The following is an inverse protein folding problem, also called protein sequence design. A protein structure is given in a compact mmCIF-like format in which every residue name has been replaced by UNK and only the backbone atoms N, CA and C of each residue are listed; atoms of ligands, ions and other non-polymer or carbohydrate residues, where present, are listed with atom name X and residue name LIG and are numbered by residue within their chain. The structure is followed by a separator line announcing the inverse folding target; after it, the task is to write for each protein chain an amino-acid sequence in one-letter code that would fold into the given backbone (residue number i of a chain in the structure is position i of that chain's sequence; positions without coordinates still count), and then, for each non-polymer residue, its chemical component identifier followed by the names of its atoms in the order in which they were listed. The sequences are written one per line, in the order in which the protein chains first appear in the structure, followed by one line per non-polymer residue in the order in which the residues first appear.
data_IF_520875950961
#
_entry.id   IF_520875950961
#
_cell.length_a   1.000
_cell.length_b   1.000
_cell.length_c   1.000
_cell.angle_alpha   90.00
_cell.angle_beta   90.00
_cell.angle_gamma   90.00
#
_symmetry.space_group_name_H-M   'P 1'
#
loop_
_entity.id
_entity.type
_entity.pdbx_description
1 polymer ?
#
# COMPACT_ATOMS: atom_id res chain seq x y z
N UNK A 1 15.32 -13.48 4.94
CA UNK A 1 16.55 -13.42 4.31
C UNK A 1 16.95 -13.01 3.08
N UNK A 2 15.78 -13.54 2.30
CA UNK A 2 15.67 -13.67 0.36
C UNK A 2 14.96 -12.67 0.07
N UNK A 3 14.36 -11.85 0.31
CA UNK A 3 13.70 -10.34 0.19
C UNK A 3 14.55 -9.45 0.59
N UNK A 4 14.98 -9.30 1.65
CA UNK A 4 16.05 -8.54 2.06
C UNK A 4 17.35 -8.40 0.87
N UNK A 5 17.68 -9.72 0.33
CA UNK A 5 19.27 -9.84 -0.43
C UNK A 5 18.39 -9.31 -1.88
N UNK A 6 17.24 -9.57 -1.96
CA UNK A 6 16.56 -8.97 -3.43
C UNK A 6 16.38 -7.72 -3.41
N UNK A 7 16.61 -6.54 -2.49
CA UNK A 7 16.48 -5.39 -2.27
C UNK A 7 15.11 -4.66 -1.84
N UNK A 8 14.56 -5.66 -1.05
CA UNK A 8 13.10 -5.06 -0.37
C UNK A 8 13.79 -4.70 0.78
N UNK A 9 13.41 -3.26 1.44
CA UNK A 9 13.70 -2.60 2.62
C UNK A 9 12.95 -3.13 3.47
N UNK A 10 11.76 -3.35 3.50
CA UNK A 10 10.94 -4.71 4.92
C UNK A 10 10.96 -5.85 4.25
N UNK A 11 10.46 -6.89 5.09
CA UNK A 11 9.68 -7.88 4.75
C UNK A 11 8.98 -8.25 5.93
N UNK A 12 7.77 -8.56 6.11
CA UNK A 12 7.53 -9.86 7.15
C UNK A 12 6.39 -10.82 6.82
N UNK A 13 5.85 -11.94 8.16
CA UNK A 13 4.80 -13.03 7.73
C UNK A 13 3.80 -12.39 8.81
N UNK A 14 2.26 -12.78 8.15
CA UNK A 14 1.60 -12.68 8.48
C UNK A 14 0.39 -13.99 8.27
N UNK A 15 -0.92 -14.27 8.74
CA UNK A 15 -1.55 -14.96 8.91
C UNK A 15 -2.23 -14.73 7.32
N UNK A 16 -3.45 -15.40 6.78
CA UNK A 16 -3.51 -15.55 5.56
C UNK A 16 -5.19 -14.97 6.01
N UNK A 17 -5.56 -15.09 7.40
CA UNK A 17 -6.77 -15.08 7.53
C UNK A 17 -6.87 -13.81 6.88
N UNK A 18 -8.93 -14.09 6.82
CA UNK A 18 -9.97 -12.26 6.09
C UNK A 18 -9.27 -11.37 7.01
N UNK A 19 -9.31 -10.22 6.38
CA UNK A 19 -9.23 -9.06 7.24
C UNK A 19 -10.74 -8.24 7.19
N UNK A 20 -11.58 -9.00 8.07
CA UNK A 20 -12.91 -8.71 8.16
C UNK A 20 -13.31 -6.99 8.47
N UNK A 21 -11.91 -6.64 9.96
CA UNK A 21 -12.43 -5.33 10.16
C UNK A 21 -12.23 -4.09 8.79
N UNK A 22 -11.26 -4.75 7.88
CA UNK A 22 -10.94 -3.50 6.46
C UNK A 22 -11.94 -3.81 5.91
N UNK A 23 -12.69 -5.27 5.90
CA UNK A 23 -13.83 -5.33 4.93
C UNK A 23 -15.06 -4.02 5.38
N UNK A 24 -15.04 -4.02 6.79
CA UNK A 24 -16.64 -3.62 6.72
C UNK A 24 -16.21 -1.85 6.75
N UNK A 25 -14.56 -1.32 6.79
CA UNK A 25 -14.22 0.09 7.21
C UNK A 25 -14.54 0.45 5.10
N UNK A 26 -14.22 -0.63 4.33
CA UNK A 26 -14.02 -0.27 2.97
C UNK A 26 -15.45 -0.15 2.68
N UNK A 27 -16.62 -1.02 2.96
CA UNK A 27 -17.79 -0.95 2.59
C UNK A 27 -18.60 0.23 3.22
N UNK A 28 -18.17 0.38 4.54
CA UNK A 28 -19.01 1.90 5.24
C UNK A 28 -18.03 3.17 4.09
N UNK A 29 -16.77 3.61 3.95
CA UNK A 29 -16.30 4.23 3.36
C UNK A 29 -17.06 4.11 1.52
N UNK A 30 -17.44 3.05 1.09
CA UNK A 30 -18.02 3.39 -0.07
C UNK A 30 -19.49 3.99 -0.51
N UNK A 31 -20.20 3.36 1.16
CA UNK A 31 -21.36 3.12 1.84
C UNK A 31 -21.67 4.99 2.12
N UNK A 32 -20.60 5.73 2.45
CA UNK A 32 -21.48 7.37 2.82
C UNK A 32 -20.05 8.04 1.93
N UNK A 33 -19.85 7.58 0.72
CA UNK A 33 -19.10 8.68 -0.51
C UNK A 33 -18.14 8.52 -0.32
N UNK A 34 -17.02 8.29 0.27
CA UNK A 34 -16.05 9.05 0.68
C UNK A 34 -14.74 8.14 0.12
N UNK A 35 -15.49 7.34 -0.52
CA UNK A 35 -14.12 6.46 -2.06
C UNK A 35 -14.46 7.22 -3.53
N UNK A 36 -15.52 8.01 -3.25
CA UNK A 36 -15.59 8.68 -4.59
C UNK A 36 -16.11 7.69 -5.42
N UNK A 37 -16.11 7.67 -7.28
CA UNK A 37 -15.86 6.82 -7.80
C UNK A 37 -14.86 5.41 -8.12
N UNK A 38 -13.67 5.46 -7.19
CA UNK A 38 -12.43 4.69 -6.88
C UNK A 38 -12.93 3.03 -7.03
N UNK A 39 -12.78 2.79 -7.95
CA UNK A 39 -12.67 1.45 -8.06
C UNK A 39 -12.22 0.04 -7.83
N UNK A 40 -10.77 1.01 -7.14
CA UNK A 40 -9.33 0.02 -7.14
C UNK A 40 -9.64 -0.54 -5.27
N UNK A 41 -9.82 -1.28 -4.87
CA UNK A 41 -9.76 -1.55 -3.69
C UNK A 41 -11.36 -2.35 -3.17
N UNK A 42 -12.30 -0.76 -3.71
CA UNK A 42 -13.59 -0.56 -3.04
C UNK A 42 -14.58 -1.17 -4.13
N UNK A 43 -14.21 -1.82 -5.30
CA UNK A 43 -15.01 -2.70 -5.98
C UNK A 43 -15.49 -3.82 -5.53
N UNK A 44 -14.73 -4.49 -4.97
CA UNK A 44 -14.88 -5.69 -4.23
C UNK A 44 -14.39 -5.85 -2.96
N UNK A 45 -14.78 -5.44 -2.18
CA UNK A 45 -14.12 -5.51 -0.65
C UNK A 45 -13.60 -6.87 -0.47
N UNK A 46 -14.95 -7.31 -0.54
CA UNK A 46 -14.80 -9.28 0.17
C UNK A 46 -13.96 -10.17 -0.68
N UNK A 47 -13.35 -9.46 -1.58
CA UNK A 47 -12.34 -10.31 -3.14
C UNK A 47 -10.63 -9.64 -1.99
N UNK A 48 -10.81 -8.50 -2.32
CA UNK A 48 -9.59 -7.93 -1.65
C UNK A 48 -9.47 -7.98 -0.29
N UNK A 49 -9.83 -8.45 0.56
CA UNK A 49 -9.54 -8.89 2.03
C UNK A 49 -10.07 -10.21 2.58
N UNK A 50 -10.03 -10.87 1.20
CA UNK A 50 -9.82 -12.69 1.76
C UNK A 50 -9.01 -13.35 1.04
N UNK A 51 -7.68 -13.66 1.51
CA UNK A 51 -6.48 -14.21 0.52
C UNK A 51 -7.08 -15.79 0.20
N UNK A 52 -7.57 -16.09 0.83
CA UNK A 52 -8.21 -17.11 0.40
C UNK A 52 -8.49 -17.60 -0.94
N UNK A 53 -9.95 -16.46 -1.57
CA UNK A 53 -10.20 -15.94 -3.02
C UNK A 53 -8.88 -16.07 -4.01
N UNK A 54 -7.80 -15.56 -3.85
CA UNK A 54 -6.92 -14.96 -4.65
C UNK A 54 -6.24 -16.87 -4.41
N UNK A 55 -6.00 -17.56 -3.46
CA UNK A 55 -5.29 -18.80 -3.50
C UNK A 55 -5.99 -19.81 -2.18
N UNK A 56 -7.15 -20.26 -3.09
CA UNK A 56 -7.50 -21.52 -2.22
C UNK A 56 -6.62 -22.11 -1.29
N UNK A 57 -6.96 -22.20 0.07
CA UNK A 57 -6.26 -22.81 0.84
C UNK A 57 -4.97 -22.15 1.54
N UNK A 58 -4.73 -20.68 1.12
CA UNK A 58 -4.34 -19.59 2.06
C UNK A 58 -3.62 -19.77 3.26
N UNK A 59 -2.24 -20.23 3.88
CA UNK A 59 -2.02 -20.12 5.08
C UNK A 59 -1.63 -19.00 5.55
N UNK A 60 -0.48 -18.31 5.10
CA UNK A 60 0.21 -17.21 5.12
C UNK A 60 1.33 -16.27 4.15
N UNK A 61 0.74 -14.81 4.28
CA UNK A 61 1.36 -13.99 3.02
C UNK A 61 2.85 -13.39 4.05
N UNK A 62 3.18 -13.02 2.82
CA UNK A 62 4.65 -13.12 3.08
C UNK A 62 5.13 -11.61 2.20
N UNK A 63 4.88 -10.45 3.17
CA UNK A 63 4.59 -9.00 2.80
C UNK A 63 5.89 -8.22 2.85
N UNK A 64 6.70 -7.61 1.25
CA UNK A 64 7.45 -6.94 1.33
C UNK A 64 7.30 -5.54 1.01
N UNK A 65 8.31 -4.67 1.36
CA UNK A 65 8.19 -3.03 0.59
C UNK A 65 9.28 -2.56 0.15
N UNK A 66 8.98 -2.07 -0.79
CA UNK A 66 10.55 -1.69 -2.05
C UNK A 66 10.19 -0.36 -1.42
N UNK A 67 11.56 0.67 -1.21
CA UNK A 67 11.33 2.36 -0.77
C UNK A 67 12.16 2.60 -2.28
N UNK A 68 10.92 3.06 -2.86
CA UNK A 68 11.11 4.28 -3.91
C UNK A 68 11.57 5.86 -4.05
N UNK A 69 11.75 6.31 -2.74
CA UNK A 69 13.10 7.23 -2.34
C UNK A 69 13.97 7.46 -3.31
N UNK A 70 14.16 8.87 -3.99
CA UNK A 70 15.40 9.00 -4.94
C UNK A 70 15.30 10.67 -4.80
N UNK A 71 16.64 10.86 -5.35
CA UNK A 71 16.78 12.63 -5.19
C UNK A 71 16.27 12.37 -6.26
N UNK A 72 15.45 14.00 -6.20
CA UNK A 72 14.93 14.54 -7.33
C UNK A 72 15.91 14.90 -8.71
N UNK A 73 16.01 15.10 -9.79
CA UNK A 73 16.74 15.32 -10.62
C UNK A 73 16.88 17.18 -10.44
N UNK A 74 17.71 17.95 -10.63
CA UNK A 74 17.71 19.49 -10.94
C UNK A 74 16.74 20.06 -11.58
N UNK A 75 15.58 21.01 -11.55
CA UNK A 75 14.91 21.15 -12.71
C UNK A 75 15.88 22.50 -13.56
N UNK A 76 15.24 22.85 -14.50
CA UNK A 76 15.83 23.60 -15.49
C UNK A 76 15.17 24.95 -15.48
N UNK A 77 16.42 26.18 -14.97
CA UNK A 77 15.59 27.23 -14.93
C UNK A 77 15.56 28.08 -15.85
N UNK A 78 15.36 27.82 -17.31
CA UNK A 78 15.43 28.45 -18.54
C UNK A 78 13.84 28.06 -19.31
N UNK A 79 13.09 26.45 -18.53
CA UNK A 79 12.25 26.50 -19.19
C UNK A 79 11.12 25.83 -18.22
N UNK A 80 9.85 26.63 -19.13
CA UNK A 80 8.18 26.05 -17.78
C UNK A 80 8.37 24.29 -17.73
N UNK A 81 8.57 23.60 -16.60
CA UNK A 81 8.63 22.68 -15.81
C UNK A 81 7.98 22.39 -14.83
N UNK A 82 7.12 21.37 -14.85
CA UNK A 82 6.57 20.41 -13.74
C UNK A 82 7.74 19.24 -12.90
N UNK A 83 7.01 19.32 -11.64
CA UNK A 83 7.44 17.81 -11.29
C UNK A 83 6.30 17.26 -10.98
N UNK A 84 7.16 15.82 -11.44
CA UNK A 84 6.35 14.43 -11.83
C UNK A 84 6.47 13.96 -10.09
N UNK A 85 5.25 12.94 -9.11
CA UNK A 85 5.70 12.68 -8.06
C UNK A 85 7.16 11.23 -8.49
N UNK A 86 7.80 11.27 -8.02
CA UNK A 86 8.77 10.46 -7.65
C UNK A 86 8.06 8.49 -7.44
N UNK A 87 6.97 8.64 -7.40
CA UNK A 87 6.47 6.95 -8.03
C UNK A 87 6.12 6.65 -9.19
N UNK A 88 6.26 7.93 -9.88
CA UNK A 88 5.88 7.57 -11.58
C UNK A 88 6.82 7.78 -12.69
N UNK A 89 8.04 7.91 -11.53
CA UNK A 89 9.58 8.00 -12.36
C UNK A 89 10.32 6.39 -13.22
N UNK A 90 9.66 5.64 -12.75
CA UNK A 90 10.16 4.26 -13.00
C UNK A 90 9.30 3.37 -12.49
N UNK A 91 8.79 2.22 -13.19
CA UNK A 91 8.09 0.93 -12.73
C UNK A 91 7.94 0.42 -10.98
N UNK A 92 7.56 0.67 -10.46
CA UNK A 92 8.48 0.35 -9.24
C UNK A 92 7.98 -1.30 -8.85
N UNK A 93 6.62 -1.02 -8.98
CA UNK A 93 6.23 -2.80 -8.84
C UNK A 93 6.61 -3.59 -9.29
N UNK A 94 7.56 -3.41 -10.92
CA UNK A 94 8.17 -4.44 -11.63
C UNK A 94 9.22 -4.98 -10.93
N UNK A 95 9.94 -3.94 -10.25
CA UNK A 95 11.21 -4.03 -9.09
C UNK A 95 10.63 -5.01 -8.05
N UNK A 96 9.43 -4.54 -7.49
CA UNK A 96 9.27 -4.82 -6.30
C UNK A 96 8.67 -6.75 -6.47
N UNK A 97 7.84 -6.59 -7.86
CA UNK A 97 7.32 -7.96 -7.98
C UNK A 97 8.86 -9.13 -8.40
N UNK A 98 9.47 -8.54 -9.21
CA UNK A 98 10.83 -9.22 -9.20
C UNK A 98 11.57 -9.52 -7.69
N UNK A 99 11.68 -8.81 -6.70
CA UNK A 99 12.29 -9.40 -5.34
C UNK A 99 11.32 -9.85 -5.12
N UNK A 100 10.42 -10.01 -4.99
CA UNK A 100 9.12 -11.33 -4.17
C UNK A 100 9.55 -12.49 -4.83
N UNK A 101 9.57 -12.35 -5.93
CA UNK A 101 9.69 -13.97 -6.98
C UNK A 101 10.46 -15.01 -5.96
N UNK A 102 12.04 -14.20 -6.04
CA UNK A 102 12.87 -15.83 -5.09
C UNK A 102 12.19 -16.28 -4.12
N UNK A 103 11.03 -15.53 -3.17
CA UNK A 103 10.77 -16.20 -1.80
C UNK A 103 9.55 -16.96 -2.57
N UNK A 104 8.93 -16.39 -3.87
CA UNK A 104 7.36 -17.29 -3.87
C UNK A 104 7.83 -18.50 -4.82
N UNK A 105 9.80 -18.33 -5.55
CA UNK A 105 10.31 -19.46 -6.06
C UNK A 105 10.88 -20.83 -4.82
N UNK A 106 11.28 -20.05 -3.75
CA UNK A 106 11.83 -21.06 -2.92
C UNK A 106 10.59 -21.64 -1.93
N UNK A 107 9.64 -21.26 -2.18
CA UNK A 107 8.02 -21.50 -1.30
C UNK A 107 8.00 -22.78 -2.62
N UNK A 108 7.80 -22.33 -3.79
CA UNK A 108 7.22 -23.75 -4.75
C UNK A 108 8.07 -24.61 -4.88
N UNK A 109 9.51 -24.47 -4.79
CA UNK A 109 10.52 -25.38 -4.88
C UNK A 109 10.16 -26.74 -3.60
N UNK A 110 10.03 -25.66 -2.31
CA UNK A 110 9.52 -26.59 -1.12
C UNK A 110 8.14 -27.89 -1.12
N UNK A 111 7.43 -27.31 -2.20
CA UNK A 111 6.37 -28.06 -2.46
C UNK A 111 4.96 -27.54 -2.71
N UNK A 112 5.36 -25.85 -2.04
CA UNK A 112 3.93 -25.18 -1.82
C UNK A 112 3.66 -24.80 -2.86
N UNK A 113 2.42 -23.95 -3.03
CA UNK A 113 1.51 -23.01 -3.94
C UNK A 113 1.85 -21.44 -3.23
N UNK A 114 2.45 -20.70 -4.05
CA UNK A 114 2.49 -19.63 -3.86
C UNK A 114 2.42 -18.99 -5.11
N UNK A 115 2.03 -17.40 -4.70
CA UNK A 115 1.28 -16.27 -5.89
C UNK A 115 2.02 -14.98 -5.57
N UNK A 116 2.61 -14.22 -6.27
CA UNK A 116 3.08 -12.96 -5.91
C UNK A 116 1.99 -11.53 -6.43
N UNK A 117 1.47 -10.99 -5.69
CA UNK A 117 0.84 -9.76 -5.39
C UNK A 117 1.34 -8.54 -5.41
N UNK A 118 0.89 -7.69 -6.16
CA UNK A 118 1.56 -6.26 -6.05
C UNK A 118 0.73 -5.77 -7.00
N UNK A 119 0.12 -4.30 -6.29
CA UNK A 119 -0.60 -3.63 -7.42
C UNK A 119 -1.98 -4.15 -8.12
N UNK A 120 -2.35 -4.74 -7.41
CA UNK A 120 -3.63 -5.78 -7.92
C UNK A 120 -4.68 -5.63 -6.89
N UNK A 121 -6.06 -5.36 -7.24
CA UNK A 121 -7.01 -5.62 -6.35
C UNK A 121 -7.32 -6.92 -5.89
N UNK A 122 -6.74 -7.79 -5.44
CA UNK A 122 -6.78 -9.02 -4.48
C UNK A 122 -6.12 -9.11 -3.57
N UNK A 123 -5.36 -8.00 -3.06
CA UNK A 123 -5.13 -8.09 -1.46
C UNK A 123 -5.18 -6.99 -1.50
N UNK A 124 -5.87 -6.44 0.18
CA UNK A 124 -4.96 -5.30 0.66
C UNK A 124 -3.79 -4.78 1.38
N UNK A 125 -3.17 -4.52 0.28
CA UNK A 125 -1.76 -4.34 0.55
C UNK A 125 -1.35 -3.68 2.02
N UNK A 126 -2.12 -2.40 2.30
CA UNK A 126 -1.61 -1.87 3.87
C UNK A 126 -2.09 -2.40 4.87
N UNK A 127 -3.38 -3.32 5.12
CA UNK A 127 -3.31 -4.14 5.91
C UNK A 127 -2.63 -4.96 5.82
N UNK A 128 -2.02 -5.87 4.94
CA UNK A 128 -0.96 -6.85 5.06
C UNK A 128 0.04 -6.14 5.95
N UNK A 129 0.54 -5.39 5.32
CA UNK A 129 1.94 -4.90 6.13
C UNK A 129 1.90 -4.43 6.91
N UNK A 130 0.54 -3.67 7.35
CA UNK A 130 0.23 -2.89 9.20
C UNK A 130 0.23 -4.83 10.01
N UNK A 131 -0.60 -5.81 9.52
CA UNK A 131 -0.07 -6.94 9.89
C UNK A 131 0.80 -8.18 10.33
N UNK A 132 1.60 -7.85 8.92
CA UNK A 132 2.92 -8.56 9.01
C UNK A 132 4.23 -7.69 9.89
N UNK A 133 3.73 -6.68 10.30
CA UNK A 133 4.83 -5.89 11.61
C UNK A 133 5.92 -4.88 10.32
N UNK A 134 4.91 -4.80 9.42
CA UNK A 134 6.18 -3.94 8.45
C UNK A 134 5.98 -2.79 8.74
N UNK A 135 5.05 -1.68 9.51
CA UNK A 135 4.96 -0.71 9.86
C UNK A 135 3.91 -0.22 10.44
N UNK A 136 3.47 1.29 10.81
CA UNK A 136 2.37 1.51 11.06
C UNK A 136 1.51 2.03 10.56
N UNK A 137 -0.11 1.79 10.82
CA UNK A 137 -0.91 3.36 9.97
C UNK A 137 -0.70 4.83 10.21
N UNK A 138 -0.06 5.21 9.33
CA UNK A 138 -0.09 6.83 9.57
C UNK A 138 -1.67 7.87 9.23
N UNK A 139 -1.54 8.81 9.89
CA UNK A 139 -2.82 9.61 9.66
C UNK A 139 -2.70 9.86 8.76
N UNK A 140 -2.14 9.53 7.31
CA UNK A 140 -2.13 9.94 6.15
C UNK A 140 -2.91 8.90 5.46
N UNK A 141 -3.42 7.65 5.63
CA UNK A 141 -3.91 6.54 5.72
C UNK A 141 -2.83 5.73 4.73
N UNK A 142 -1.80 5.57 5.04
CA UNK A 142 -0.47 5.16 3.98
C UNK A 142 0.37 4.37 5.46
N UNK A 143 0.90 3.22 5.14
CA UNK A 143 1.84 2.54 6.07
C UNK A 143 3.10 3.46 5.90
N UNK A 144 3.60 3.86 7.33
CA UNK A 144 5.04 4.05 7.48
C UNK A 144 5.84 3.07 7.80
N UNK A 145 6.88 2.90 7.14
CA UNK A 145 7.78 1.85 7.90
C UNK A 145 9.12 2.48 8.83
N UNK A 146 9.51 1.97 9.81
CA UNK A 146 10.14 2.69 10.44
C UNK A 146 11.56 3.14 10.24
N UNK A 147 11.89 4.03 10.29
CA UNK A 147 13.15 4.35 9.30
C UNK A 147 13.39 4.77 7.62
N UNK A 148 12.05 4.60 7.18
CA UNK A 148 11.88 4.83 5.69
C UNK A 148 10.82 6.00 5.54
N UNK A 149 9.82 5.62 5.77
CA UNK A 149 8.54 6.35 5.88
C UNK A 149 7.41 6.02 5.09
N UNK A 150 6.75 6.86 4.31
CA UNK A 150 5.79 6.03 2.88
C UNK A 150 5.75 6.12 1.54
N UNK A 151 7.20 6.39 1.44
CA UNK A 151 7.46 6.39 0.16
C UNK A 151 7.98 4.59 -0.22
N UNK A 152 7.31 3.99 -0.30
CA UNK A 152 7.25 2.63 -0.38
C UNK A 152 6.13 2.13 -1.37
N UNK A 153 6.53 1.26 -2.23
CA UNK A 153 5.49 0.17 -2.85
C UNK A 153 5.46 -0.90 -1.91
N UNK A 154 4.46 -1.82 -2.24
CA UNK A 154 3.78 -2.94 -0.76
C UNK A 154 3.27 -4.08 -1.60
N UNK A 155 3.63 -4.98 -1.68
CA UNK A 155 3.29 -6.63 -2.58
C UNK A 155 3.23 -7.52 -1.44
N UNK A 156 2.87 -8.69 -1.57
CA UNK A 156 3.02 -10.10 -1.03
C UNK A 156 2.87 -11.40 -1.56
N UNK A 157 3.69 -12.25 -1.18
CA UNK A 157 3.38 -13.65 -1.44
C UNK A 157 2.38 -14.50 -0.68
N UNK A 158 1.14 -14.60 -1.17
CA UNK A 158 0.55 -15.39 -0.59
C UNK A 158 0.78 -17.06 -1.14
N UNK A 159 0.26 -17.69 0.33
CA UNK A 159 1.02 -19.27 0.21
C UNK A 159 -0.11 -19.56 1.06
N UNK A 160 -0.15 -21.49 0.84
CA UNK A 160 -0.38 -22.29 1.52
C UNK A 160 0.17 -23.35 2.48
N UNK A 161 1.84 -22.64 2.56
CA UNK A 161 2.90 -22.75 3.53
C UNK A 161 2.53 -22.10 4.56
N UNK A 162 2.32 -23.18 5.91
CA UNK A 162 1.82 -22.47 7.17
C UNK A 162 3.35 -22.03 7.41
N UNK A 163 3.70 -20.36 7.89
CA UNK A 163 4.96 -19.83 8.33
C UNK A 163 4.52 -18.86 9.18
N UNK A 164 4.99 -19.25 10.46
CA UNK A 164 4.42 -18.49 11.75
C UNK A 164 5.19 -16.99 11.54
N UNK A 165 4.34 -15.90 11.73
CA UNK A 165 5.17 -14.39 11.82
C UNK A 165 6.56 -14.75 12.86
N UNK A 166 7.23 -13.95 12.19
CA UNK A 166 8.47 -13.47 13.02
C UNK A 166 8.31 -12.66 14.88
N UNK A 167 7.14 -12.27 14.37
CA UNK A 167 6.52 -11.33 15.56
C UNK A 167 5.24 -11.00 15.49
N UNK A 168 4.34 -11.16 16.88
CA UNK A 168 2.88 -10.17 17.11
C UNK A 168 3.68 -8.48 16.68
N UNK A 169 4.39 -8.52 15.67
CA UNK A 169 4.56 -6.93 16.02
C UNK A 169 4.15 -5.86 15.67
N UNK A 170 3.01 -5.33 16.86
CA UNK A 170 2.48 -4.23 16.38
C UNK A 170 3.51 -3.26 16.51
N UNK A 171 4.27 -3.07 15.55
CA UNK A 171 4.95 -1.66 14.98
C UNK A 171 4.19 -0.49 16.03
N UNK A 172 5.00 0.39 17.07
CA UNK A 172 4.37 1.13 17.73
C UNK A 172 4.00 2.23 16.85
N UNK A 173 2.81 2.94 17.05
CA UNK A 173 2.35 4.43 16.18
C UNK A 173 3.98 5.07 16.89
N UNK A 174 4.22 5.33 15.28
CA UNK A 174 4.92 6.46 15.15
C UNK A 174 4.42 8.62 15.14
N UNK A 175 3.38 8.16 14.89
CA UNK A 175 2.82 9.65 14.28
C UNK A 175 2.73 10.06 15.89
N UNK A 176 2.00 9.14 16.81
CA UNK A 176 1.57 10.09 18.67
C UNK A 176 1.36 11.46 18.02
N UNK A 177 1.81 12.83 18.33
CA UNK A 177 1.18 14.15 18.64
C UNK A 177 1.66 15.01 17.17
N UNK A 178 1.97 14.10 16.17
CA UNK A 178 2.29 14.51 14.83
C UNK A 178 1.22 15.05 14.20
N UNK A 179 1.01 16.16 13.42
CA UNK A 179 -0.31 16.48 12.23
C UNK A 179 -0.22 17.11 10.99
N UNK A 180 1.15 17.23 10.95
CA UNK A 180 1.81 17.22 9.57
C UNK A 180 1.18 16.61 8.41
N UNK A 181 0.70 15.89 7.97
CA UNK A 181 0.26 15.13 6.68
C UNK A 181 -1.32 15.93 6.48
N UNK A 182 -1.84 16.26 8.38
CA UNK A 182 -3.56 16.64 7.89
C UNK A 182 -3.21 18.32 7.61
N UNK A 183 -2.73 19.07 8.40
CA UNK A 183 -2.07 20.45 8.16
C UNK A 183 -1.24 21.01 6.81
N UNK A 184 -1.01 20.22 6.37
CA UNK A 184 -0.05 19.62 5.02
C UNK A 184 -1.17 19.49 3.82
N UNK A 185 -2.26 18.75 3.69
CA UNK A 185 -3.22 18.58 2.59
C UNK A 185 -3.40 19.72 1.91
N UNK A 186 -3.41 19.76 0.80
CA UNK A 186 -3.65 21.33 0.11
C UNK A 186 -5.46 21.39 0.01
N UNK A 187 -5.77 20.29 -0.38
CA UNK A 187 -7.33 19.76 -0.30
C UNK A 187 -8.14 19.81 0.93
N UNK A 188 -7.24 19.67 1.99
CA UNK A 188 -7.93 19.05 3.32
C UNK A 188 -8.51 17.48 3.21
N UNK A 189 -8.55 17.20 1.89
CA UNK A 189 -9.02 15.50 2.14
C UNK A 189 -8.83 14.41 3.22
N UNK A 190 -7.54 14.84 3.80
CA UNK A 190 -8.12 14.13 5.17
C UNK A 190 -8.39 14.46 6.06
N UNK A 191 -9.61 14.19 6.31
CA UNK A 191 -10.74 14.84 7.25
C UNK A 191 -11.06 14.47 8.58
N UNK A 192 -9.77 13.08 9.27
CA UNK A 192 -9.79 13.29 10.06
C UNK A 192 -8.43 11.73 10.14
N UNK A 193 -7.67 11.66 11.52
CA UNK A 193 -6.77 10.91 11.44
C UNK A 193 -7.19 9.05 10.43
N UNK A 194 -6.37 8.75 9.29
CA UNK A 194 -6.65 7.66 9.40
C UNK A 194 -7.83 7.53 7.85
N UNK A 195 -8.50 9.02 7.49
CA UNK A 195 -9.89 8.62 7.02
C UNK A 195 -9.40 9.84 5.73
N UNK A 196 -9.83 9.49 4.27
CA UNK A 196 -9.62 10.39 3.38
C UNK A 196 -10.55 10.59 2.37
N UNK A 197 -11.51 12.09 2.72
CA UNK A 197 -12.69 11.53 1.28
C UNK A 197 -12.01 11.83 -0.03
N UNK A 198 -12.04 10.82 -0.92
CA UNK A 198 -11.23 10.48 -2.36
C UNK A 198 -12.08 11.97 -3.01
N UNK A 199 -13.38 11.98 -2.96
CA UNK A 199 -13.75 13.49 -3.31
C UNK A 199 -12.93 14.89 -3.98
N UNK A 200 -12.02 14.65 -3.08
CA UNK A 200 -10.99 16.00 -2.39
C UNK A 200 -9.56 15.32 -2.87
N UNK A 201 -9.55 14.29 -2.63
CA UNK A 201 -7.68 14.16 -3.12
C UNK A 201 -7.59 13.94 -3.95
N UNK A 202 -6.24 15.17 -4.15
CA UNK A 202 -5.90 15.06 -5.45
C UNK A 202 -5.05 13.98 -5.90
N UNK A 203 -4.49 13.26 -5.38
CA UNK A 203 -4.33 11.39 -5.96
C UNK A 203 -5.00 10.98 -7.06
N UNK A 204 -6.24 11.13 -6.22
CA UNK A 204 -7.45 10.62 -7.29
C UNK A 204 -8.00 11.46 -8.14
N UNK A 205 -8.39 12.65 -7.96
CA UNK A 205 -8.55 13.74 -8.91
C UNK A 205 -7.95 13.68 -10.07
N UNK A 206 -6.54 13.48 -10.05
CA UNK A 206 -5.89 13.57 -11.42
C UNK A 206 -6.02 12.40 -12.06
N UNK A 207 -6.44 11.11 -11.63
CA UNK A 207 -6.56 10.24 -12.23
C UNK A 207 -8.71 9.65 -12.78
N UNK A 208 -9.36 10.76 -12.37
CA UNK A 208 -10.76 10.23 -12.62
C UNK A 208 -10.76 10.98 -13.67
N UNK A 209 -12.07 10.39 -14.40
CA UNK A 209 -12.34 10.91 -15.64
C UNK A 209 -12.91 11.66 -15.67
N UNK A 210 -12.98 12.78 -16.70
CA UNK A 210 -13.80 14.37 -16.51
C UNK A 210 -12.39 15.10 -15.88
N UNK A 211 -12.85 16.51 -16.48
CA UNK A 211 -12.49 18.03 -15.90
C UNK A 211 -12.07 18.14 -14.62
N UNK A 212 -10.14 18.27 -14.34
CA UNK A 212 -9.87 18.59 -13.10
C UNK A 212 -10.29 19.84 -12.33
N UNK A 213 -11.20 19.51 -10.82
CA UNK A 213 -12.32 20.66 -10.59
C UNK A 213 -11.45 22.02 -10.69
N UNK A 214 -11.43 23.07 -10.60
CA UNK A 214 -11.20 24.19 -10.63
C UNK A 214 -11.10 24.93 -9.07
N UNK A 215 -11.51 24.47 -8.31
CA UNK A 215 -11.16 25.11 -6.68
C UNK A 215 -9.96 23.83 -6.37
N UNK A 216 -9.44 23.27 -7.03
CA UNK A 216 -8.25 22.86 -6.76
C UNK A 216 -7.43 22.79 -7.92
N UNK A 217 -7.28 23.94 -8.68
CA UNK A 217 -6.26 24.05 -9.22
C UNK A 217 -5.57 25.18 -8.64
N UNK A 218 -4.91 25.59 -7.94
CA UNK A 218 -3.82 26.43 -7.16
C UNK A 218 -3.25 25.58 -5.66
N UNK A 219 -3.98 23.99 -5.16
CA UNK A 219 -3.69 23.22 -4.19
C UNK A 219 -2.01 22.40 -4.36
#
# INVERSE_FOLDING_TARGET
ALGLAAGLCAVGAASAEPFDEVRSELERRRDTGLAADMQFTFRNPARSTDPDRTLPGAASLIVGAYDYQRTAPPMPADVPVARVAAYSWEDHYAILRAALEPIAEALRNAGHRATVIADQNHLVDRAAAHRAGIGWWGKSSNILVPGIGSLVVLGAVITDASIEPDHESTVADGCRTCTACLDGCPTGAIIEPGVIDARRCLAWLVQAEGMFPVDYREA
#
